data_IF_371089380268
#
_entry.id   IF_371089380268
#
_cell.length_a   1.000
_cell.length_b   1.000
_cell.length_c   1.000
_cell.angle_alpha   90.00
_cell.angle_beta   90.00
_cell.angle_gamma   90.00
#
_symmetry.space_group_name_H-M   'P 1'
#
loop_
_entity.id
_entity.type
_entity.pdbx_description
1 polymer ?
#
# COMPACT_ATOMS: atom_id res chain seq x y z
N UNK A 1 -19.65 3.39 15.83
CA UNK A 1 -19.09 2.22 16.03
C UNK A 1 -18.21 2.63 17.17
N UNK A 2 -18.05 1.70 18.41
CA UNK A 2 -16.73 2.28 19.47
C UNK A 2 -15.54 1.68 18.73
N UNK A 3 -14.65 2.38 18.29
CA UNK A 3 -13.56 2.47 17.47
C UNK A 3 -12.65 2.45 18.61
N UNK A 4 -11.15 1.27 18.18
CA UNK A 4 -10.06 0.75 19.10
C UNK A 4 -9.47 2.10 20.30
N UNK A 5 -9.09 3.25 19.29
CA UNK A 5 -9.03 4.48 20.48
C UNK A 5 -9.79 5.19 21.78
N UNK A 6 -11.04 4.94 21.04
CA UNK A 6 -12.07 4.71 22.58
C UNK A 6 -12.51 3.91 23.39
N UNK A 7 -11.55 2.95 22.99
CA UNK A 7 -11.86 1.48 24.18
C UNK A 7 -11.22 1.79 25.48
N UNK A 8 -12.02 1.71 26.50
CA UNK A 8 -11.18 1.89 27.98
C UNK A 8 -11.49 0.58 28.68
N UNK A 9 -10.84 0.32 29.97
CA UNK A 9 -10.83 -0.40 30.35
C UNK A 9 -12.43 -0.58 31.77
N UNK A 10 -13.02 -1.54 31.78
CA UNK A 10 -14.14 -2.25 32.26
C UNK A 10 -15.31 -2.44 31.91
N UNK A 11 -15.05 -1.79 30.25
CA UNK A 11 -16.10 -1.21 29.17
C UNK A 11 -16.71 -2.52 28.70
N UNK A 12 -17.85 -3.12 28.60
CA UNK A 12 -18.38 -3.93 27.12
C UNK A 12 -18.97 -3.08 26.25
N UNK A 13 -18.51 -3.61 24.93
CA UNK A 13 -18.82 -3.12 23.58
C UNK A 13 -19.02 -4.48 22.58
N UNK A 14 -19.76 -3.46 21.93
CA UNK A 14 -20.16 -4.54 20.24
C UNK A 14 -19.66 -3.32 19.03
N UNK A 15 -18.68 -4.17 18.15
CA UNK A 15 -18.17 -3.44 17.27
C UNK A 15 -17.67 -4.41 16.18
N UNK A 16 -17.15 -3.68 15.04
CA UNK A 16 -16.81 -3.90 14.14
C UNK A 16 -15.16 -3.98 13.96
N UNK A 17 -14.27 -5.10 13.44
CA UNK A 17 -12.97 -5.16 13.71
C UNK A 17 -12.58 -5.72 12.33
N UNK A 18 -11.26 -5.74 11.84
CA UNK A 18 -10.64 -6.59 11.21
C UNK A 18 -9.32 -7.46 12.31
N UNK A 19 -9.52 -9.17 11.85
CA UNK A 19 -8.80 -9.52 12.36
C UNK A 19 -7.39 -9.66 11.36
N UNK A 20 -6.10 -8.73 11.56
CA UNK A 20 -5.04 -8.95 11.56
C UNK A 20 -4.31 -9.91 11.74
N UNK A 21 -4.31 -10.09 12.50
CA UNK A 21 -3.39 -11.75 13.41
C UNK A 21 -4.24 -12.32 13.94
N UNK A 22 -4.03 -13.62 13.44
CA UNK A 22 -4.78 -14.90 14.28
C UNK A 22 -3.76 -16.07 14.58
N UNK A 23 -3.83 -16.71 15.88
CA UNK A 23 -2.77 -17.74 16.07
C UNK A 23 -3.59 -18.62 17.28
N UNK A 24 -3.55 -19.87 16.84
CA UNK A 24 -4.58 -21.11 17.51
C UNK A 24 -3.46 -21.24 18.64
N UNK A 25 -4.07 -21.15 20.14
CA UNK A 25 -3.19 -21.29 20.98
C UNK A 25 -3.62 -22.16 22.08
N UNK A 26 -3.36 -23.00 23.14
CA UNK A 26 -4.09 -23.71 24.12
C UNK A 26 -3.79 -23.24 25.43
N UNK A 27 -4.73 -23.27 26.33
CA UNK A 27 -4.85 -23.14 27.66
C UNK A 27 -3.92 -24.71 28.76
N UNK A 28 -3.68 -23.90 29.57
CA UNK A 28 -2.89 -24.83 30.49
C UNK A 28 -3.69 -25.62 31.44
N UNK A 29 -5.33 -25.52 30.71
CA UNK A 29 -5.96 -26.56 31.32
C UNK A 29 -5.47 -27.69 31.10
N UNK A 30 -6.01 -28.55 31.80
CA UNK A 30 -6.24 -30.26 31.98
C UNK A 30 -7.64 -31.13 31.23
N UNK A 31 -8.41 -30.90 30.38
CA UNK A 31 -7.38 -31.10 28.94
C UNK A 31 -7.16 -30.01 28.60
N UNK A 32 -6.28 -30.02 27.41
CA UNK A 32 -5.68 -28.43 26.94
C UNK A 32 -7.28 -28.09 26.25
N UNK A 33 -7.87 -26.76 26.11
CA UNK A 33 -8.59 -26.19 25.30
C UNK A 33 -8.33 -24.85 24.49
N UNK A 34 -8.31 -25.17 22.83
CA UNK A 34 -7.67 -24.15 22.20
C UNK A 34 -8.81 -22.73 22.34
N UNK A 35 -7.96 -21.76 21.88
CA UNK A 35 -8.09 -20.54 21.80
C UNK A 35 -7.71 -19.68 21.18
N UNK A 36 -8.24 -18.69 20.17
CA UNK A 36 -7.51 -17.76 19.44
C UNK A 36 -7.23 -17.08 20.20
N UNK A 37 -5.80 -16.38 19.70
CA UNK A 37 -5.24 -15.33 20.27
C UNK A 37 -4.96 -14.26 19.01
N UNK A 38 -5.73 -13.15 18.79
CA UNK A 38 -6.62 -12.49 18.22
C UNK A 38 -5.33 -10.90 17.92
N UNK A 39 -5.13 -10.11 17.14
CA UNK A 39 -5.20 -8.68 16.29
C UNK A 39 -6.40 -8.44 16.39
N UNK A 40 -7.33 -7.42 17.03
CA UNK A 40 -8.37 -6.63 16.11
C UNK A 40 -7.58 -5.30 15.55
N UNK A 41 -8.02 -5.25 14.45
CA UNK A 41 -7.95 -3.34 13.45
C UNK A 41 -8.58 -2.71 13.24
N UNK A 42 -8.80 -1.66 13.17
CA UNK A 42 -9.57 -0.92 12.53
C UNK A 42 -8.81 0.89 12.16
N UNK A 43 -9.47 1.42 11.62
CA UNK A 43 -8.57 2.66 11.06
C UNK A 43 -8.10 3.67 12.38
N UNK A 44 -8.36 3.49 13.71
CA UNK A 44 -8.09 3.80 14.65
C UNK A 44 -6.64 3.53 15.33
N UNK A 45 -6.80 1.88 15.40
CA UNK A 45 -5.69 1.31 15.98
C UNK A 45 -5.76 -0.04 15.81
N UNK A 46 -5.06 -0.80 17.04
CA UNK A 46 -5.17 -2.36 16.92
C UNK A 46 -4.59 -2.10 18.63
N UNK A 47 -6.07 -3.36 18.82
CA UNK A 47 -5.82 -3.95 20.29
C UNK A 47 -5.87 -5.52 20.13
N UNK A 48 -5.19 -6.46 21.18
CA UNK A 48 -4.74 -7.63 21.25
C UNK A 48 -6.30 -7.96 21.74
N UNK A 49 -6.64 -9.34 21.15
CA UNK A 49 -8.17 -10.05 21.72
C UNK A 49 -7.91 -11.41 21.99
N UNK A 50 -8.67 -12.05 23.08
CA UNK A 50 -8.43 -13.39 23.29
C UNK A 50 -10.00 -14.33 23.08
N UNK A 51 -10.10 -15.24 22.30
CA UNK A 51 -11.47 -15.93 22.23
C UNK A 51 -11.09 -17.06 22.29
N UNK A 52 -11.65 -17.51 23.79
CA UNK A 52 -11.62 -18.68 24.45
C UNK A 52 -12.46 -19.98 23.78
N UNK A 53 -12.26 -21.17 24.53
CA UNK A 53 -13.04 -22.27 23.98
C UNK A 53 -13.70 -22.51 22.74
N UNK A 54 -13.02 -22.36 21.94
CA UNK A 54 -13.11 -22.33 20.25
C UNK A 54 -13.34 -23.76 19.91
N UNK A 55 -14.65 -23.94 19.00
CA UNK A 55 -14.77 -25.08 18.13
C UNK A 55 -13.97 -25.39 17.30
N UNK A 56 -13.74 -26.02 16.28
CA UNK A 56 -13.05 -26.60 15.13
C UNK A 56 -13.84 -25.84 14.07
N UNK A 57 -15.22 -25.85 13.90
CA UNK A 57 -15.61 -24.46 12.81
C UNK A 57 -15.07 -23.49 13.31
N UNK A 58 -15.48 -22.59 14.55
CA UNK A 58 -14.94 -21.53 14.41
C UNK A 58 -13.08 -20.90 13.90
N UNK A 59 -12.44 -22.10 14.23
CA UNK A 59 -10.95 -22.41 13.76
C UNK A 59 -11.01 -22.35 12.12
N UNK A 60 -11.67 -22.78 11.09
CA UNK A 60 -11.70 -22.64 10.09
C UNK A 60 -12.65 -21.60 9.19
N UNK A 61 -13.59 -20.99 10.37
CA UNK A 61 -14.40 -19.71 9.82
C UNK A 61 -13.63 -18.80 10.24
N UNK A 62 -12.60 -18.29 10.94
CA UNK A 62 -11.79 -17.40 11.23
C UNK A 62 -10.48 -17.29 10.89
N UNK A 63 -9.67 -16.46 9.66
CA UNK A 63 -8.78 -16.06 9.56
C UNK A 63 -8.21 -14.54 9.35
N UNK A 64 -6.95 -14.52 9.13
CA UNK A 64 -6.77 -12.72 8.78
C UNK A 64 -7.36 -12.05 7.71
N UNK A 65 -7.25 -10.49 7.90
CA UNK A 65 -7.96 -10.43 6.75
C UNK A 65 -9.67 -10.61 6.78
N UNK A 66 -10.07 -11.30 7.60
CA UNK A 66 -11.15 -11.37 7.85
C UNK A 66 -12.30 -9.70 9.31
N UNK A 67 -13.21 -9.32 8.27
CA UNK A 67 -14.15 -8.48 8.92
C UNK A 67 -14.57 -9.65 10.24
N UNK A 68 -14.99 -8.79 11.07
CA UNK A 68 -15.79 -9.51 12.46
C UNK A 68 -16.33 -8.17 13.10
N UNK A 69 -17.81 -9.13 13.55
CA UNK A 69 -18.69 -8.26 14.60
C UNK A 69 -17.93 -8.65 15.98
N UNK A 70 -17.43 -8.00 16.67
CA UNK A 70 -17.44 -8.07 18.50
C UNK A 70 -17.81 -8.13 19.42
N UNK A 71 -18.21 -8.68 20.27
CA UNK A 71 -18.86 -8.30 21.57
C UNK A 71 -17.87 -8.41 22.12
N UNK A 72 -17.24 -7.89 23.32
CA UNK A 72 -16.25 -8.19 24.05
C UNK A 72 -16.05 -6.96 25.24
N UNK A 73 -15.27 -7.24 26.48
CA UNK A 73 -15.20 -6.49 27.10
C UNK A 73 -13.35 -6.26 27.41
N UNK A 74 -13.50 -4.88 27.54
CA UNK A 74 -11.68 -4.38 27.49
C UNK A 74 -11.06 -4.82 29.43
N UNK A 75 -10.09 -5.21 29.00
CA UNK A 75 -9.60 -5.90 30.53
C UNK A 75 -8.00 -5.38 30.55
N UNK A 76 -7.66 -5.11 31.77
CA UNK A 76 -6.04 -5.07 31.77
C UNK A 76 -5.34 -6.17 31.94
N UNK A 77 -4.01 -6.52 31.17
CA UNK A 77 -3.24 -7.65 31.19
C UNK A 77 -1.84 -7.23 31.09
N UNK A 78 -1.04 -7.18 32.42
CA UNK A 78 0.08 -7.13 32.47
C UNK A 78 0.28 -5.32 31.81
N UNK A 79 -0.54 -4.68 32.63
CA UNK A 79 -0.62 -3.09 32.37
C UNK A 79 -0.91 -2.50 30.78
N UNK A 80 -1.38 -3.85 30.19
CA UNK A 80 -1.80 -3.74 28.98
C UNK A 80 -3.34 -3.93 28.29
N UNK A 81 -4.26 -3.00 27.15
CA UNK A 81 -5.67 -2.92 27.53
C UNK A 81 -5.98 -4.56 26.20
N UNK A 82 -6.44 -4.89 27.12
CA UNK A 82 -7.15 -6.49 26.22
C UNK A 82 -8.41 -6.67 26.31
N UNK A 83 -8.89 -7.06 24.88
CA UNK A 83 -10.22 -7.44 24.72
C UNK A 83 -10.56 -8.76 25.18
N UNK A 84 -11.27 -9.28 25.99
CA UNK A 84 -11.99 -10.80 26.28
C UNK A 84 -12.94 -10.74 25.10
N UNK A 85 -12.94 -11.13 24.24
CA UNK A 85 -14.06 -11.55 22.84
C UNK A 85 -15.39 -12.34 23.85
N UNK A 86 -16.33 -11.91 24.40
CA UNK A 86 -17.65 -12.72 24.47
C UNK A 86 -18.71 -13.60 23.20
N UNK A 87 -18.35 -12.54 22.19
CA UNK A 87 -19.17 -13.34 21.16
C UNK A 87 -18.22 -12.55 19.70
N UNK A 88 -18.05 -13.89 18.81
CA UNK A 88 -17.75 -13.15 17.62
C UNK A 88 -18.37 -14.03 16.03
N UNK A 89 -18.53 -13.00 15.43
CA UNK A 89 -19.25 -13.51 13.67
C UNK A 89 -18.32 -12.62 12.67
N UNK A 90 -18.28 -13.27 11.69
CA UNK A 90 -18.17 -13.08 10.20
C UNK A 90 -18.93 -11.55 10.00
N UNK A 91 -18.88 -10.83 9.32
CA UNK A 91 -19.39 -9.84 8.73
C UNK A 91 -20.55 -9.91 7.53
N UNK A 92 -21.92 -9.70 7.39
CA UNK A 92 -22.48 -9.81 6.44
C UNK A 92 -23.19 -9.00 5.72
N UNK A 93 -23.39 -9.10 4.38
CA UNK A 93 -24.39 -7.71 3.37
C UNK A 93 -25.42 -6.99 4.33
N UNK A 94 -25.58 -7.26 5.64
CA UNK A 94 -26.33 -6.55 7.06
C UNK A 94 -25.96 -5.70 7.41
N UNK A 95 -24.39 -5.55 7.49
CA UNK A 95 -23.91 -5.46 8.35
C UNK A 95 -23.70 -3.53 7.52
N UNK A 96 -23.29 -3.54 6.30
CA UNK A 96 -23.62 -2.63 5.61
C UNK A 96 -21.45 -1.23 5.99
N UNK A 97 -20.91 -2.63 6.02
CA UNK A 97 -19.41 -2.15 6.31
C UNK A 97 -18.63 -2.39 5.31
N UNK A 98 -17.48 -2.03 4.94
CA UNK A 98 -16.55 -2.36 3.83
C UNK A 98 -15.26 -2.42 4.87
N UNK A 99 -14.43 -3.53 3.93
CA UNK A 99 -12.88 -3.75 4.45
C UNK A 99 -12.44 -2.41 4.71
N UNK A 100 -12.57 -1.45 3.69
CA UNK A 100 -11.62 -0.33 3.80
C UNK A 100 -11.92 0.41 4.78
N UNK A 101 -12.97 0.86 5.61
CA UNK A 101 -13.44 1.32 6.87
C UNK A 101 -12.15 0.94 7.67
N UNK A 102 -11.64 -0.51 7.95
CA UNK A 102 -10.81 -1.44 9.02
C UNK A 102 -9.67 -1.17 8.67
N UNK A 103 -9.19 -0.41 7.47
CA UNK A 103 -7.90 -1.30 6.79
C UNK A 103 -7.27 0.43 6.97
N UNK A 104 -5.77 0.44 6.81
CA UNK A 104 -5.06 1.80 6.26
C UNK A 104 -6.09 1.73 4.32
N UNK A 105 -6.46 3.12 4.37
CA UNK A 105 -6.61 2.85 2.93
C UNK A 105 -6.08 4.53 2.04
N UNK A 106 -5.98 4.54 0.81
CA UNK A 106 -5.43 6.38 0.36
C UNK A 106 -6.82 7.27 0.32
N UNK A 107 -6.19 8.12 1.04
CA UNK A 107 -7.33 8.79 1.32
C UNK A 107 -8.55 9.65 -0.33
N UNK A 108 -8.09 9.21 -0.76
CA UNK A 108 -9.25 9.08 -2.32
C UNK A 108 -9.76 8.34 -2.93
N UNK A 109 -10.85 7.87 -3.54
CA UNK A 109 -11.86 7.10 -4.01
C UNK A 109 -10.73 6.09 -5.07
N UNK A 110 -10.40 5.17 -5.01
CA UNK A 110 -9.85 3.95 -6.03
C UNK A 110 -10.17 4.41 -7.42
N UNK A 111 -11.12 4.44 -7.79
CA UNK A 111 -11.91 4.57 -9.17
C UNK A 111 -11.59 5.73 -9.73
N UNK A 112 -11.69 6.80 -8.62
CA UNK A 112 -10.90 8.53 -8.77
C UNK A 112 -10.12 7.99 -9.56
N UNK A 113 -9.08 7.45 -8.59
CA UNK A 113 -7.28 7.68 -8.72
C UNK A 113 -7.28 6.68 -10.05
N UNK A 114 -7.88 5.44 -10.45
CA UNK A 114 -7.40 4.85 -12.12
C UNK A 114 -8.12 5.89 -12.64
N UNK A 115 -9.28 6.76 -12.91
CA UNK A 115 -9.61 7.72 -14.02
C UNK A 115 -8.35 8.56 -14.11
N UNK A 116 -8.28 9.29 -13.17
CA UNK A 116 -6.70 10.17 -13.04
C UNK A 116 -5.94 9.58 -13.87
N UNK A 117 -5.15 8.30 -13.62
CA UNK A 117 -4.39 7.44 -14.42
C UNK A 117 -4.67 7.14 -15.80
N UNK A 118 -5.58 6.97 -16.22
CA UNK A 118 -6.26 6.81 -17.45
C UNK A 118 -5.95 7.81 -18.47
N UNK A 119 -6.35 9.05 -17.41
CA UNK A 119 -6.63 10.24 -18.28
C UNK A 119 -5.37 10.32 -18.87
N UNK A 120 -4.50 10.75 -17.54
CA UNK A 120 -3.20 11.06 -17.45
C UNK A 120 -2.38 10.16 -19.12
N UNK A 121 -2.26 8.96 -18.76
CA UNK A 121 -1.75 8.12 -20.59
C UNK A 121 -2.65 8.52 -21.58
N UNK A 122 -4.17 8.87 -21.58
CA UNK A 122 -4.56 9.27 -22.84
C UNK A 122 -4.52 10.82 -22.99
N UNK A 123 -3.92 11.35 -22.35
CA UNK A 123 -3.14 12.72 -22.94
C UNK A 123 -2.14 12.88 -23.19
N UNK A 124 -1.21 11.87 -23.15
CA UNK A 124 0.20 11.38 -23.78
C UNK A 124 -0.04 11.75 -25.47
N UNK A 125 0.55 12.82 -25.96
CA UNK A 125 0.79 13.04 -27.50
C UNK A 125 1.17 12.31 -28.23
N UNK A 126 2.78 11.83 -28.01
CA UNK A 126 3.00 10.73 -28.85
C UNK A 126 2.64 9.44 -28.26
N UNK A 127 1.91 8.68 -29.88
CA UNK A 127 0.93 7.50 -30.09
C UNK A 127 1.83 6.42 -30.06
N UNK A 128 3.23 6.63 -29.83
CA UNK A 128 4.12 5.12 -29.18
C UNK A 128 4.11 5.08 -27.83
N UNK A 129 4.62 6.16 -27.46
CA UNK A 129 4.49 6.33 -25.54
C UNK A 129 3.02 5.87 -25.25
N UNK A 130 2.46 6.41 -25.85
CA UNK A 130 0.18 6.24 -25.39
C UNK A 130 0.29 4.97 -24.96
N UNK A 131 0.49 4.17 -26.31
CA UNK A 131 0.18 2.97 -26.88
C UNK A 131 1.02 2.06 -26.03
N UNK A 132 2.28 2.34 -25.75
CA UNK A 132 2.72 1.13 -24.56
C UNK A 132 2.07 1.37 -23.24
N UNK A 133 2.11 2.78 -22.98
CA UNK A 133 1.51 2.62 -21.44
C UNK A 133 0.46 2.24 -21.10
N UNK A 134 -0.85 2.20 -22.18
CA UNK A 134 -1.85 2.06 -22.13
C UNK A 134 -2.05 0.45 -21.92
N UNK A 135 -1.27 -0.19 -22.74
CA UNK A 135 -0.97 -1.83 -22.79
C UNK A 135 -0.54 -2.30 -21.28
N UNK A 136 0.11 -1.60 -20.79
CA UNK A 136 1.25 -1.59 -19.52
C UNK A 136 -0.31 -1.20 -18.29
N UNK A 137 -0.85 -0.59 -18.07
CA UNK A 137 -1.81 -0.23 -17.59
C UNK A 137 -2.98 -1.62 -17.26
N UNK A 138 -3.57 -2.11 -18.91
CA UNK A 138 -4.30 -2.96 -18.88
C UNK A 138 -4.01 -4.58 -18.84
N UNK A 139 -2.89 -4.81 -18.20
CA UNK A 139 -2.47 -5.43 -17.54
C UNK A 139 -2.70 -5.66 -15.64
N UNK A 140 -2.83 -4.13 -15.32
CA UNK A 140 -3.14 -4.42 -13.22
C UNK A 140 -4.14 -3.47 -13.57
N UNK A 141 -5.20 -2.85 -14.18
CA UNK A 141 -5.86 -2.17 -13.94
C UNK A 141 -6.37 -2.52 -12.72
N UNK A 142 -7.13 -3.71 -12.88
CA UNK A 142 -8.30 -3.90 -11.81
C UNK A 142 -7.30 -4.10 -10.44
N UNK A 143 -5.95 -4.91 -10.23
CA UNK A 143 -4.97 -4.44 -9.42
C UNK A 143 -4.84 -3.25 -8.73
N UNK A 144 -4.94 -2.07 -9.30
CA UNK A 144 -4.51 -0.73 -8.86
C UNK A 144 -5.53 -0.23 -8.14
N UNK A 145 -6.57 -0.71 -7.98
CA UNK A 145 -7.77 0.02 -7.30
C UNK A 145 -7.56 -0.39 -5.39
N UNK A 146 -6.64 -1.43 -5.67
CA UNK A 146 -6.37 -2.25 -4.12
C UNK A 146 -4.95 -2.53 -3.78
N UNK A 147 -3.66 -2.21 -4.72
CA UNK A 147 -2.55 -2.43 -4.64
C UNK A 147 -2.34 -1.50 -3.86
N UNK A 148 -1.13 -1.70 -2.64
CA UNK A 148 0.04 -0.95 -1.87
C UNK A 148 1.08 -0.59 -3.21
N UNK A 149 1.61 0.52 -2.57
CA UNK A 149 2.80 0.92 -3.20
C UNK A 149 4.14 0.27 -3.00
N UNK A 150 4.55 -0.51 -1.37
CA UNK A 150 5.26 -1.09 -0.48
C UNK A 150 4.48 -2.08 0.27
N UNK A 151 5.67 -2.94 0.74
CA UNK A 151 5.50 -4.07 1.81
C UNK A 151 5.09 -3.51 3.08
N UNK A 152 6.20 -2.17 3.21
CA UNK A 152 6.22 -1.65 4.20
C UNK A 152 6.94 -0.25 4.33
N UNK A 153 6.49 0.90 4.68
CA UNK A 153 6.58 2.30 4.74
C UNK A 153 6.12 3.09 3.46
N UNK A 154 6.15 4.37 2.87
CA UNK A 154 5.17 5.06 1.86
C UNK A 154 4.16 3.87 1.10
N UNK A 155 2.94 4.62 0.83
CA UNK A 155 2.11 4.20 0.39
C UNK A 155 1.14 2.38 0.67
N UNK A 156 2.10 2.11 2.05
CA UNK A 156 1.80 0.65 1.79
C UNK A 156 0.66 0.18 2.81
N UNK A 157 -0.81 0.49 1.99
CA UNK A 157 -2.12 0.28 2.24
C UNK A 157 -2.85 0.48 1.09
N UNK A 158 -4.20 0.09 1.15
CA UNK A 158 -4.82 0.46 0.28
C UNK A 158 -5.09 0.89 -0.73
N UNK A 159 -5.38 0.94 -2.54
CA UNK A 159 -5.15 1.85 -3.18
C UNK A 159 -3.93 2.65 -3.14
N UNK A 160 -2.69 2.23 -2.38
CA UNK A 160 -1.25 3.08 -2.42
C UNK A 160 -1.18 3.25 -3.38
N UNK A 161 -0.60 2.39 -4.35
CA UNK A 161 0.18 2.66 -5.80
C UNK A 161 -0.36 3.29 -6.20
N UNK A 162 -2.03 3.65 -6.66
CA UNK A 162 -2.79 4.41 -7.36
C UNK A 162 -2.10 5.81 -7.06
N UNK A 163 -2.51 5.93 -5.52
CA UNK A 163 -2.31 7.40 -5.19
C UNK A 163 -0.91 7.76 -5.21
N UNK A 164 0.05 6.99 -5.06
CA UNK A 164 1.64 7.55 -5.16
C UNK A 164 1.58 8.11 -6.66
N UNK A 165 1.34 7.04 -7.71
CA UNK A 165 0.79 7.73 -9.25
C UNK A 165 0.35 9.00 -9.34
N UNK A 166 -0.94 8.77 -9.26
CA UNK A 166 -1.56 10.48 -8.44
C UNK A 166 -0.99 11.54 -8.52
N UNK A 167 -0.14 11.39 -7.12
CA UNK A 167 0.32 12.24 -6.37
C UNK A 167 1.80 12.43 -6.83
N UNK A 168 2.38 11.71 -7.62
CA UNK A 168 3.93 12.47 -8.58
C UNK A 168 3.22 12.51 -10.55
N UNK A 169 2.07 12.14 -10.25
CA UNK A 169 1.60 12.74 -11.75
C UNK A 169 1.19 14.56 -11.48
N UNK A 170 0.70 14.78 -10.31
CA UNK A 170 0.54 16.32 -10.28
C UNK A 170 2.06 16.85 -10.04
N UNK A 171 2.92 16.38 -9.38
CA UNK A 171 4.57 16.89 -9.20
C UNK A 171 5.15 16.89 -10.23
N UNK A 172 4.69 16.08 -11.52
CA UNK A 172 5.71 16.01 -12.40
C UNK A 172 5.19 17.28 -13.48
N UNK A 173 3.79 17.16 -13.75
CA UNK A 173 2.70 18.67 -14.11
C UNK A 173 3.53 19.68 -13.52
N UNK A 174 3.40 19.71 -12.33
CA UNK A 174 4.23 21.48 -11.62
C UNK A 174 5.92 21.12 -11.86
N UNK A 175 6.32 20.36 -12.05
CA UNK A 175 7.73 20.53 -12.54
C UNK A 175 7.89 20.80 -14.09
N UNK A 176 7.17 19.96 -15.27
CA UNK A 176 7.33 20.12 -16.98
C UNK A 176 7.02 21.75 -16.67
N UNK A 177 6.30 22.47 -16.37
CA UNK A 177 5.70 23.83 -16.32
C UNK A 177 6.83 25.00 -15.82
N UNK A 178 7.54 24.38 -14.62
CA UNK A 178 8.81 24.61 -14.36
C UNK A 178 10.37 24.77 -15.35
N UNK A 179 10.34 23.58 -15.92
CA UNK A 179 11.14 23.22 -17.03
C UNK A 179 10.84 22.70 -18.18
N UNK A 180 10.45 23.79 -18.83
CA UNK A 180 9.91 23.64 -19.97
C UNK A 180 10.77 22.50 -20.82
N UNK A 181 11.88 22.63 -20.23
CA UNK A 181 13.19 22.01 -21.36
C UNK A 181 12.55 20.07 -21.08
N UNK A 182 11.81 19.17 -19.99
CA UNK A 182 11.87 18.35 -19.70
C UNK A 182 10.46 17.74 -21.20
N UNK A 183 10.52 16.68 -21.38
CA UNK A 183 9.99 15.70 -22.63
C UNK A 183 8.88 15.47 -21.17
N UNK A 184 7.11 16.26 -21.34
CA UNK A 184 6.00 16.00 -20.51
C UNK A 184 5.67 14.76 -20.58
N UNK A 185 5.26 14.13 -22.59
CA UNK A 185 5.01 12.91 -21.98
C UNK A 185 5.80 11.56 -21.57
N UNK A 186 7.18 11.93 -21.91
CA UNK A 186 8.33 10.72 -21.14
C UNK A 186 7.91 10.56 -19.83
N UNK A 187 8.16 12.15 -18.97
CA UNK A 187 8.01 12.29 -17.48
C UNK A 187 6.44 11.18 -16.83
N UNK A 188 5.81 11.72 -18.04
CA UNK A 188 4.34 11.34 -17.70
C UNK A 188 4.52 9.96 -17.64
N UNK A 189 4.70 9.16 -18.48
CA UNK A 189 4.84 7.96 -19.11
C UNK A 189 6.07 6.96 -18.16
N UNK A 190 7.16 7.28 -17.80
CA UNK A 190 8.23 7.24 -16.87
C UNK A 190 7.23 7.18 -15.03
N UNK A 191 6.43 8.15 -14.74
CA UNK A 191 5.39 8.04 -13.47
C UNK A 191 4.54 6.65 -13.52
N UNK A 192 4.03 6.61 -14.66
CA UNK A 192 2.81 5.71 -14.75
C UNK A 192 3.68 4.09 -14.42
N UNK A 193 4.69 4.32 -15.22
CA UNK A 193 5.45 2.92 -15.79
C UNK A 193 6.11 2.20 -14.39
N UNK A 194 6.78 3.42 -13.62
CA UNK A 194 8.17 2.91 -13.21
C UNK A 194 7.83 1.81 -12.32
N UNK A 195 6.85 1.87 -11.64
CA UNK A 195 6.07 0.77 -10.28
C UNK A 195 5.06 0.20 -10.88
N UNK A 196 4.67 -0.44 -12.24
CA UNK A 196 3.49 -0.30 -12.66
C UNK A 196 3.42 -2.51 -12.30
N UNK A 197 4.13 -2.98 -12.33
CA UNK A 197 4.56 -4.55 -12.13
C UNK A 197 4.54 -4.79 -10.47
N UNK A 198 4.45 -3.42 -9.47
CA UNK A 198 4.15 -4.11 -7.94
C UNK A 198 3.27 -4.91 -7.80
N UNK A 199 2.26 -5.23 -8.40
CA UNK A 199 0.92 -5.87 -8.06
C UNK A 199 1.41 -7.35 -8.60
N UNK A 200 2.42 -7.82 -9.17
CA UNK A 200 2.73 -8.96 -9.53
C UNK A 200 3.83 -9.34 -8.50
N UNK A 201 4.65 -7.73 -8.16
CA UNK A 201 5.83 -8.57 -7.65
C UNK A 201 5.41 -8.82 -5.63
N UNK A 202 3.91 -8.39 -5.42
CA UNK A 202 3.70 -8.83 -4.29
C UNK A 202 2.41 -9.59 -4.08
N UNK A 203 2.52 -10.46 -2.90
CA UNK A 203 1.30 -11.26 -2.39
C UNK A 203 0.06 -10.44 -1.66
N UNK A 204 -0.37 -9.82 -2.10
CA UNK A 204 -1.54 -9.22 -1.18
C UNK A 204 -2.38 -9.23 -1.29
N UNK A 205 -3.87 -8.67 -0.13
CA UNK A 205 -4.54 -8.34 0.16
C UNK A 205 -4.95 -7.31 1.10
N UNK A 206 -6.24 -6.41 0.19
CA UNK A 206 -6.72 -5.45 1.12
C UNK A 206 -5.41 -4.42 1.08
N UNK A 207 -4.35 -4.39 0.25
CA UNK A 207 -3.72 -3.42 0.88
C UNK A 207 -2.09 -3.85 1.91
N UNK A 208 -2.64 -4.97 2.32
CA UNK A 208 -1.51 -5.58 3.48
C UNK A 208 -0.68 -6.72 2.36
N UNK A 209 0.29 -6.80 2.65
CA UNK A 209 1.42 -7.61 2.15
C UNK A 209 1.95 -8.76 2.46
N UNK A 210 1.46 -10.00 2.50
CA UNK A 210 1.79 -10.73 3.36
C UNK A 210 3.06 -11.28 3.03
N UNK A 211 3.66 -11.43 1.60
CA UNK A 211 4.75 -11.90 1.07
C UNK A 211 5.26 -11.46 -0.46
N UNK A 212 6.19 -11.65 -1.09
CA UNK A 212 6.85 -11.56 -2.48
C UNK A 212 6.05 -12.81 -3.20
N UNK A 213 5.62 -12.85 -4.67
CA UNK A 213 5.76 -13.74 -5.44
C UNK A 213 6.99 -14.18 -5.53
N UNK A 214 7.20 -15.35 -6.24
CA UNK A 214 8.58 -16.26 -7.11
C UNK A 214 9.08 -15.59 -7.78
N UNK A 215 8.06 -14.78 -8.73
CA UNK A 215 8.79 -14.10 -9.86
C UNK A 215 9.19 -12.45 -9.17
N UNK A 216 8.55 -11.99 -8.40
CA UNK A 216 8.72 -10.79 -7.47
C UNK A 216 10.30 -11.13 -6.55
N UNK A 217 9.91 -12.23 -5.82
CA UNK A 217 11.68 -12.61 -5.59
C UNK A 217 12.89 -13.02 -6.50
N UNK A 218 12.73 -13.52 -7.56
CA UNK A 218 13.68 -13.38 -8.53
C UNK A 218 13.97 -12.89 -9.78
N UNK A 219 13.02 -11.66 -9.49
CA UNK A 219 13.14 -10.68 -11.30
C UNK A 219 13.21 -9.65 -11.08
N UNK A 220 12.17 -9.12 -9.73
CA UNK A 220 11.50 -7.98 -9.46
C UNK A 220 10.84 -7.23 -10.11
N UNK A 221 9.89 -6.15 -9.26
CA UNK A 221 9.14 -5.24 -10.12
C UNK A 221 9.78 -4.46 -11.00
N UNK A 222 10.75 -3.66 -11.09
CA UNK A 222 11.34 -3.32 -12.06
C UNK A 222 11.93 -3.82 -13.16
N UNK A 223 12.87 -4.79 -13.10
CA UNK A 223 12.60 -6.07 -14.16
C UNK A 223 11.56 -6.06 -15.19
N UNK A 224 10.66 -6.34 -14.53
CA UNK A 224 9.26 -6.85 -14.76
C UNK A 224 8.65 -5.66 -15.77
N UNK A 225 8.58 -4.58 -15.51
CA UNK A 225 8.02 -3.61 -16.06
C UNK A 225 9.30 -2.88 -17.49
N UNK A 226 10.36 -3.19 -17.12
CA UNK A 226 11.01 -3.67 -18.35
C UNK A 226 10.50 -4.18 -19.85
N UNK A 227 10.33 -5.18 -18.81
CA UNK A 227 10.12 -6.19 -19.98
C UNK A 227 8.70 -6.38 -20.77
N UNK A 228 7.69 -5.40 -19.33
CA UNK A 228 6.52 -5.36 -20.20
C UNK A 228 6.33 -4.16 -21.28
N UNK A 229 7.44 -3.07 -21.19
CA UNK A 229 7.34 -2.25 -22.34
C UNK A 229 7.80 -2.81 -23.34
N UNK A 230 9.01 -3.87 -23.50
CA UNK A 230 9.08 -4.52 -24.62
C UNK A 230 7.95 -5.72 -25.14
N UNK A 231 7.47 -6.34 -24.76
CA UNK A 231 5.79 -6.53 -24.78
C UNK A 231 4.91 -5.77 -25.76
N UNK A 232 4.88 -4.60 -24.88
CA UNK A 232 3.75 -3.54 -25.51
C UNK A 232 4.65 -3.25 -26.49
N UNK A 233 5.90 -3.16 -27.46
CA UNK A 233 6.54 -2.66 -28.68
C UNK A 233 5.77 -4.00 -29.59
N UNK A 234 6.52 -4.91 -29.10
CA UNK A 234 6.06 -6.29 -29.83
C UNK A 234 4.15 -6.25 -30.12
N UNK A 235 3.09 -6.10 -29.00
CA UNK A 235 1.89 -6.28 -29.20
C UNK A 235 1.01 -4.90 -30.20
N UNK A 236 2.30 -3.56 -30.31
CA UNK A 236 1.97 -2.27 -30.92
C UNK A 236 2.27 -2.23 -32.35
N UNK A 237 3.33 -3.57 -32.40
CA UNK A 237 3.99 -3.45 -33.69
C UNK A 237 5.31 -1.63 -33.75
N UNK A 238 5.65 -1.86 -32.55
CA UNK A 238 6.76 -0.43 -32.48
C UNK A 238 8.09 -1.70 -32.02
N UNK A 239 8.86 -1.13 -33.28
CA UNK A 239 10.32 -1.23 -33.41
C UNK A 239 10.51 -1.46 -31.70
N UNK A 240 11.22 -2.65 -31.00
CA UNK A 240 11.53 -2.99 -29.95
C UNK A 240 13.29 -2.05 -29.84
N UNK A 241 13.66 -1.70 -30.57
CA UNK A 241 15.44 -0.96 -30.43
C UNK A 241 15.23 0.14 -30.97
N UNK A 242 13.49 0.89 -31.12
CA UNK A 242 13.46 2.28 -30.74
C UNK A 242 13.78 3.35 -29.93
N UNK A 243 14.05 4.51 -29.91
CA UNK A 243 14.59 5.14 -28.95
C UNK A 243 13.19 5.51 -27.97
N UNK A 244 11.73 5.28 -28.39
CA UNK A 244 11.08 5.70 -27.11
C UNK A 244 10.96 4.09 -26.51
N UNK A 245 11.23 2.74 -26.79
CA UNK A 245 11.18 1.68 -26.13
C UNK A 245 12.64 2.07 -25.23
N UNK A 246 13.69 2.34 -26.06
CA UNK A 246 14.78 2.38 -25.13
C UNK A 246 14.23 3.35 -23.96
N UNK A 247 14.27 4.86 -24.36
CA UNK A 247 13.97 5.32 -22.96
C UNK A 247 13.02 5.25 -22.43
N UNK A 248 11.98 4.68 -22.93
CA UNK A 248 10.71 4.03 -21.32
C UNK A 248 11.69 3.38 -20.54
N UNK A 249 12.10 2.14 -20.94
CA UNK A 249 13.03 1.20 -20.56
C UNK A 249 13.85 1.56 -19.33
N UNK A 250 14.80 2.77 -19.64
CA UNK A 250 15.66 3.87 -19.13
C UNK A 250 15.02 4.38 -17.87
N UNK A 251 13.74 5.11 -18.22
CA UNK A 251 12.85 5.73 -17.10
C UNK A 251 12.77 4.54 -16.11
N UNK A 252 12.30 3.65 -16.09
CA UNK A 252 12.07 2.59 -15.05
C UNK A 252 13.32 2.03 -14.76
N UNK A 253 14.39 1.24 -15.31
CA UNK A 253 15.43 0.63 -14.77
C UNK A 253 16.01 1.80 -14.23
N UNK A 254 16.18 3.06 -14.32
CA UNK A 254 17.16 3.77 -13.22
C UNK A 254 16.21 4.94 -12.21
N UNK A 255 15.15 4.95 -12.31
CA UNK A 255 14.53 5.32 -11.04
C UNK A 255 15.12 5.26 -9.56
N UNK A 256 15.40 4.21 -9.08
CA UNK A 256 16.07 3.78 -7.70
C UNK A 256 17.05 4.87 -7.70
N UNK A 257 17.95 4.98 -9.21
CA UNK A 257 19.25 5.74 -8.76
C UNK A 257 20.36 4.72 -8.73
N UNK A 258 20.42 4.75 -7.42
CA UNK A 258 21.64 3.67 -6.83
C UNK A 258 21.19 2.27 -7.03
N UNK A 259 22.42 1.28 -7.48
CA UNK A 259 22.27 -0.03 -7.29
C UNK A 259 21.88 -0.77 -6.10
N UNK A 260 22.22 -0.23 -4.78
CA UNK A 260 21.75 -0.18 -3.49
C UNK A 260 20.53 -0.58 -3.33
N UNK A 261 19.61 0.52 -4.08
CA UNK A 261 18.60 0.87 -4.46
C UNK A 261 17.51 -0.47 -5.10
N UNK A 262 18.07 -0.76 -5.96
CA UNK A 262 17.71 -2.07 -6.87
C UNK A 262 18.17 -1.49 -7.88
N UNK A 263 18.22 -0.55 -8.40
CA UNK A 263 18.04 -0.15 -10.11
C UNK A 263 19.38 -0.01 -10.59
N UNK A 264 19.16 -1.00 -11.63
CA UNK A 264 19.90 -1.82 -12.89
C UNK A 264 21.38 -0.67 -13.41
N UNK A 265 21.05 0.40 -13.15
CA UNK A 265 21.47 1.95 -14.09
C UNK A 265 20.79 2.99 -13.18
N UNK A 266 21.97 4.19 -13.52
CA UNK A 266 21.63 5.00 -12.68
C UNK A 266 21.07 6.62 -13.70
N UNK A 267 20.50 7.03 -13.68
CA UNK A 267 19.31 8.19 -14.29
C UNK A 267 20.73 9.03 -15.10
N UNK A 268 20.01 9.12 -16.90
CA UNK A 268 21.04 9.38 -17.63
C UNK A 268 20.27 9.83 -18.82
N UNK A 269 18.82 10.66 -18.63
CA UNK A 269 17.83 11.19 -19.25
C UNK A 269 17.60 12.09 -18.07
N UNK A 270 17.03 13.75 -18.59
CA UNK A 270 16.88 14.57 -17.70
C UNK A 270 15.33 14.25 -16.96
N UNK A 271 14.27 13.19 -18.11
CA UNK A 271 13.24 12.75 -17.18
C UNK A 271 13.22 11.75 -16.29
N UNK A 272 14.54 10.94 -16.64
CA UNK A 272 15.17 9.60 -15.72
C UNK A 272 15.45 10.76 -13.94
N UNK A 273 16.16 11.59 -14.44
CA UNK A 273 16.58 12.35 -12.94
C UNK A 273 15.23 13.08 -12.60
N UNK A 274 14.59 13.36 -13.36
CA UNK A 274 13.30 14.43 -12.50
C UNK A 274 12.53 12.82 -12.27
N UNK A 275 12.48 11.98 -12.56
CA UNK A 275 11.17 10.52 -12.31
C UNK A 275 11.88 10.18 -10.55
N UNK A 276 13.44 10.28 -10.75
CA UNK A 276 13.85 9.64 -9.10
C UNK A 276 13.34 10.70 -8.54
N UNK A 277 13.74 11.73 -8.48
CA UNK A 277 13.57 12.88 -7.42
C UNK A 277 12.09 12.99 -6.66
N UNK A 278 10.90 12.69 -7.98
CA UNK A 278 9.96 13.26 -8.06
C UNK A 278 9.18 11.82 -6.96
N UNK A 279 9.71 10.50 -7.49
CA UNK A 279 9.39 9.62 -6.26
C UNK A 279 9.75 9.31 -4.74
N UNK A 280 11.49 9.41 -5.06
CA UNK A 280 12.30 9.72 -3.54
C UNK A 280 11.25 11.01 -2.33
N UNK A 281 10.42 11.98 -3.60
CA UNK A 281 10.23 13.51 -2.71
C UNK A 281 8.64 12.67 -2.17
N UNK A 282 7.53 12.06 -2.91
CA UNK A 282 6.50 11.79 -2.61
C UNK A 282 6.70 10.44 -1.73
N UNK A 283 7.40 9.19 -1.76
CA UNK A 283 7.89 8.60 -0.61
C UNK A 283 7.94 9.37 0.46
N UNK A 284 8.93 10.07 0.48
CA UNK A 284 9.68 10.76 1.77
C UNK A 284 8.57 11.44 2.24
N UNK A 285 7.82 12.53 1.96
CA UNK A 285 6.82 12.68 3.07
C UNK A 285 5.83 12.56 2.86
N UNK A 286 5.82 11.46 2.03
CA UNK A 286 4.10 10.67 2.88
C UNK A 286 4.19 9.76 4.11
N UNK A 287 5.95 9.23 3.95
CA UNK A 287 6.00 8.58 5.53
C UNK A 287 6.10 9.83 6.71
N UNK A 288 6.28 10.88 6.51
CA UNK A 288 6.62 11.78 7.34
C UNK A 288 4.70 11.82 7.98
N UNK A 289 3.72 12.51 6.70
CA UNK A 289 3.01 12.38 6.98
C UNK A 289 1.80 11.27 7.49
N UNK A 290 2.43 10.03 6.95
CA UNK A 290 1.77 8.76 8.36
C UNK A 290 2.14 9.06 9.47
N UNK A 291 3.34 9.07 10.18
CA UNK A 291 4.05 9.17 11.32
C UNK A 291 3.75 9.91 12.06
N UNK A 292 3.50 11.85 11.50
CA UNK A 292 3.07 12.68 12.05
C UNK A 292 1.40 12.80 12.50
N UNK A 293 0.59 11.73 11.62
CA UNK A 293 -0.57 11.26 11.41
C UNK A 293 -1.38 10.35 12.90
N UNK A 294 -0.16 9.74 12.95
CA UNK A 294 -0.13 8.40 13.96
C UNK A 294 0.74 8.45 15.44
N UNK A 295 1.29 10.11 15.33
CA UNK A 295 1.75 10.02 16.86
C UNK A 295 0.82 10.55 17.80
N UNK A 296 0.70 10.40 18.60
CA UNK A 296 -0.32 11.00 19.77
C UNK A 296 -0.90 12.33 19.97
N UNK A 297 -1.63 12.72 19.82
CA UNK A 297 -2.02 14.21 20.23
C UNK A 297 -1.51 14.64 21.99
N UNK A 298 -0.27 15.91 21.86
CA UNK A 298 0.32 16.16 22.93
C UNK A 298 2.01 15.84 22.89
N UNK A 299 2.08 14.75 22.11
CA UNK A 299 3.77 14.22 21.89
C UNK A 299 4.28 15.28 20.85
N UNK A 300 5.42 15.89 20.56
CA UNK A 300 5.83 16.81 20.34
C UNK A 300 7.15 16.14 19.31
N UNK A 301 7.29 14.66 19.41
CA UNK A 301 8.60 14.29 18.39
C UNK A 301 7.55 12.79 17.97
N UNK A 302 7.58 12.56 16.67
CA UNK A 302 7.23 11.30 16.02
C UNK A 302 8.26 9.96 16.44
N UNK A 303 7.76 8.79 16.40
CA UNK A 303 8.78 7.65 16.13
C UNK A 303 9.87 7.97 14.82
N UNK A 304 11.17 7.21 15.07
CA UNK A 304 12.22 7.29 14.05
C UNK A 304 11.56 6.83 12.62
N UNK A 305 11.71 7.39 11.81
CA UNK A 305 11.37 6.55 10.33
C UNK A 305 12.47 6.30 9.71
N UNK A 306 12.85 4.94 9.63
CA UNK A 306 13.71 4.08 8.64
C UNK A 306 13.77 5.03 7.47
N UNK A 307 13.38 5.48 6.68
CA UNK A 307 13.38 5.94 5.44
C UNK A 307 13.88 7.32 5.33
N UNK A 308 14.14 7.65 6.28
CA UNK A 308 14.54 9.15 6.52
C UNK A 308 15.71 9.09 7.62
N UNK A 309 16.68 8.40 7.41
CA UNK A 309 18.29 7.95 8.23
C UNK A 309 17.38 7.78 9.29
N UNK A 310 16.24 7.22 9.96
CA UNK A 310 16.34 7.04 11.59
C UNK A 310 15.79 8.22 12.43
N UNK A 311 15.87 9.07 11.66
CA UNK A 311 15.49 10.58 12.40
C UNK A 311 13.80 10.59 12.74
N UNK A 312 13.59 10.95 14.00
CA UNK A 312 11.94 11.53 14.36
C UNK A 312 11.70 12.98 14.08
N UNK A 313 10.66 13.07 13.53
CA UNK A 313 10.16 14.61 13.26
C UNK A 313 9.58 15.28 14.58
N UNK A 314 9.92 16.92 14.07
CA UNK A 314 9.14 17.30 15.36
C UNK A 314 7.85 18.18 14.67
N UNK A 315 6.72 18.18 15.77
CA UNK A 315 5.42 18.62 15.25
C UNK A 315 5.00 20.12 15.54
N UNK A 316 5.65 20.66 14.65
CA UNK A 316 5.59 22.51 15.20
C UNK A 316 3.97 22.92 15.55
N UNK A 317 4.02 23.48 16.92
CA UNK A 317 3.29 24.52 17.34
C UNK A 317 2.48 25.92 16.35
N UNK A 318 2.49 26.48 15.36
CA UNK A 318 2.72 27.47 14.24
C UNK A 318 0.96 27.61 14.52
#
# INVERSE_FOLDING_TARGET
MTTIKHLAEGEDFVGYYLIKEMEIKQTNATPPKDFLDLVLADSTGQISAKYWEVSPAEKETFHPMCLVKVKGIVQTYRERLQVKVVRIRKTGEEDRVSMTDFIRSAPLDPEHLREVIVRAAADIGDSKIRSIVEYCIGKVQEKLLHAPAAKMHHHAYYAGLAYHMVRMLELGEFLCRQRPFLNADLLKAGIILHDIAKPEEMVSQYGVVSDYSTHGKLVGHISMAANWIVEAAIHTGIDTTSDTVLALQHLVLSHHNLGEWGSPVQPQLAEAVALHYIDTLDAKLQMVEDTLDTTPPGEAWTQPIRGLENKPFYRLKL
#
